data_IF_166115249096
#
_entry.id   IF_166115249096
#
_cell.length_a   1.000
_cell.length_b   1.000
_cell.length_c   1.000
_cell.angle_alpha   90.00
_cell.angle_beta   90.00
_cell.angle_gamma   90.00
#
_symmetry.space_group_name_H-M   'P 1'
#
loop_
_entity.id
_entity.type
_entity.pdbx_description
1 polymer ?
#
# COMPACT_ATOMS: atom_id res chain seq x y z
N UNK A 1 19.84 -7.98 -17.62
CA UNK A 1 19.98 -6.88 -16.71
C UNK A 1 19.40 -5.32 -16.90
N UNK A 2 19.24 -5.17 -18.23
CA UNK A 2 18.05 -4.10 -18.08
C UNK A 2 16.82 -3.89 -17.60
N UNK A 3 15.87 -4.66 -17.83
CA UNK A 3 14.48 -5.56 -17.28
C UNK A 3 14.34 -5.32 -15.91
N UNK A 4 15.50 -6.39 -15.07
CA UNK A 4 15.46 -6.15 -13.61
C UNK A 4 15.74 -4.51 -13.34
N UNK A 5 16.35 -4.03 -13.53
CA UNK A 5 16.67 -2.71 -13.11
C UNK A 5 15.11 -1.57 -13.22
N UNK A 6 14.01 -1.80 -14.46
CA UNK A 6 13.07 -1.35 -15.02
C UNK A 6 11.95 -1.90 -13.58
N UNK A 7 11.99 -2.84 -13.21
CA UNK A 7 10.57 -3.48 -12.05
C UNK A 7 11.34 -2.51 -10.83
N UNK A 8 12.51 -2.89 -10.63
CA UNK A 8 12.85 -2.15 -9.26
C UNK A 8 12.56 -0.84 -9.17
N UNK A 9 12.83 -0.13 -10.39
CA UNK A 9 12.51 1.51 -10.01
C UNK A 9 10.98 1.80 -10.10
N UNK A 10 10.09 0.89 -10.60
CA UNK A 10 8.68 0.76 -10.68
C UNK A 10 8.46 0.56 -9.34
N UNK A 11 8.58 -0.31 -8.98
CA UNK A 11 8.37 -0.75 -7.48
C UNK A 11 8.74 0.63 -6.56
N UNK A 12 9.78 1.10 -6.81
CA UNK A 12 10.31 2.20 -5.97
C UNK A 12 9.64 3.37 -6.23
N UNK A 13 8.59 3.47 -7.49
CA UNK A 13 7.94 4.60 -7.92
C UNK A 13 6.93 4.64 -7.07
N UNK A 14 6.31 2.95 -6.99
CA UNK A 14 4.84 2.70 -6.88
C UNK A 14 4.99 2.43 -4.99
N UNK A 15 6.00 2.52 -4.37
CA UNK A 15 6.41 3.11 -3.12
C UNK A 15 6.30 4.32 -2.61
N UNK A 16 7.06 4.78 -3.48
CA UNK A 16 6.61 6.54 -3.09
C UNK A 16 5.84 7.07 -3.56
N UNK A 17 4.64 6.71 -4.49
CA UNK A 17 3.48 7.12 -4.52
C UNK A 17 2.85 7.07 -3.29
N UNK A 18 2.60 5.81 -2.92
CA UNK A 18 1.95 5.81 -1.96
C UNK A 18 1.73 6.50 -0.37
N UNK A 19 3.38 6.64 -0.60
CA UNK A 19 3.94 7.37 0.54
C UNK A 19 3.80 9.19 0.40
N UNK A 20 3.81 9.25 -0.52
CA UNK A 20 3.26 10.86 -0.89
C UNK A 20 1.85 11.13 -1.04
N UNK A 21 1.58 11.99 -0.25
CA UNK A 21 0.15 12.47 0.35
C UNK A 21 -0.21 12.98 -1.15
N UNK A 22 0.51 14.07 -1.65
CA UNK A 22 0.13 14.63 -3.08
C UNK A 22 0.34 13.71 -3.86
N UNK A 23 0.54 13.10 -4.36
CA UNK A 23 0.82 11.88 -5.38
C UNK A 23 -0.34 11.20 -5.77
N UNK A 24 -0.20 10.33 -4.17
CA UNK A 24 -1.67 9.74 -3.62
C UNK A 24 -2.90 10.26 -3.93
N UNK A 25 -2.93 11.65 -3.50
CA UNK A 25 -3.96 12.26 -3.65
C UNK A 25 -3.85 12.66 -4.79
N UNK A 26 -3.22 12.96 -6.21
CA UNK A 26 -3.70 13.01 -7.89
C UNK A 26 -3.85 12.14 -8.66
N UNK A 27 -3.31 10.92 -8.24
CA UNK A 27 -3.76 9.50 -8.62
C UNK A 27 -5.24 8.94 -8.44
N UNK A 28 -5.62 9.20 -7.55
CA UNK A 28 -6.50 9.28 -6.75
C UNK A 28 -7.92 10.30 -7.53
N UNK A 29 -7.83 11.53 -7.74
CA UNK A 29 -8.23 12.36 -8.79
C UNK A 29 -8.57 11.85 -9.99
N UNK A 30 -7.62 11.75 -10.48
CA UNK A 30 -7.40 11.07 -12.45
C UNK A 30 -8.36 10.94 -12.92
N UNK A 31 -9.14 9.27 -12.03
CA UNK A 31 -10.42 8.76 -12.80
C UNK A 31 -11.50 10.10 -12.76
N UNK A 32 -11.68 10.78 -12.28
CA UNK A 32 -12.82 11.77 -11.31
C UNK A 32 -13.04 12.53 -12.51
N UNK A 33 -11.73 13.26 -12.66
CA UNK A 33 -11.56 14.17 -13.50
C UNK A 33 -12.19 13.90 -15.20
N UNK A 34 -11.55 12.34 -15.16
CA UNK A 34 -11.82 12.11 -16.90
C UNK A 34 -12.67 11.35 -17.03
N UNK A 35 -13.43 10.97 -16.06
CA UNK A 35 -14.98 9.85 -16.02
C UNK A 35 -15.72 10.29 -14.76
N UNK A 36 -16.95 10.78 -15.68
CA UNK A 36 -18.07 10.53 -14.40
C UNK A 36 -18.80 9.41 -14.01
N UNK A 37 -17.41 9.54 -12.58
CA UNK A 37 -17.79 8.47 -11.96
C UNK A 37 -18.84 8.29 -10.84
N UNK A 38 -19.40 7.43 -9.84
CA UNK A 38 -20.05 7.58 -8.57
C UNK A 38 -19.45 7.70 -7.64
N UNK A 39 -18.06 7.11 -7.19
CA UNK A 39 -17.20 7.58 -6.54
C UNK A 39 -15.75 7.45 -6.44
N UNK A 40 -14.84 7.88 -5.46
CA UNK A 40 -13.64 7.81 -5.36
C UNK A 40 -13.11 6.73 -5.04
N UNK A 41 -11.98 6.37 -5.29
CA UNK A 41 -11.23 4.93 -4.35
C UNK A 41 -9.76 5.52 -4.11
N UNK A 42 -9.26 6.06 -2.66
CA UNK A 42 -8.05 6.59 -2.56
C UNK A 42 -6.97 5.79 -2.81
N UNK A 43 -5.73 5.62 -3.63
CA UNK A 43 -4.67 5.06 -3.88
C UNK A 43 -3.49 5.03 -2.58
N UNK A 44 -3.57 4.11 -2.21
CA UNK A 44 -2.63 3.02 -1.49
C UNK A 44 -2.33 1.94 -2.10
N UNK A 45 -1.61 0.75 -1.07
CA UNK A 45 -1.14 -0.16 -1.02
C UNK A 45 -1.50 -1.02 0.32
N UNK A 46 -1.98 -2.14 -0.09
CA UNK A 46 -2.82 -3.32 0.79
C UNK A 46 -1.60 -3.55 2.02
N UNK A 47 0.12 -3.55 1.53
CA UNK A 47 1.08 -3.81 1.92
C UNK A 47 1.52 -2.91 3.30
N UNK A 48 0.94 -1.84 3.30
CA UNK A 48 1.41 -0.73 4.24
C UNK A 48 1.42 -0.82 5.32
N UNK A 49 0.51 -1.84 6.13
CA UNK A 49 0.05 -2.31 7.23
C UNK A 49 1.47 -2.76 7.40
N UNK A 50 1.92 -4.32 6.67
CA UNK A 50 2.72 -5.44 7.10
C UNK A 50 4.19 -4.05 7.02
N UNK A 51 4.34 -3.33 6.03
CA UNK A 51 5.80 -2.28 6.31
C UNK A 51 5.81 -1.79 7.57
N UNK A 52 4.76 -0.93 8.06
CA UNK A 52 4.67 -0.27 9.16
C UNK A 52 5.16 -1.65 10.36
N UNK A 53 4.63 -2.65 10.24
CA UNK A 53 4.99 -3.53 11.65
C UNK A 53 6.31 -4.39 11.24
N UNK A 54 7.51 -3.19 10.23
CA UNK A 54 8.67 -3.52 10.42
C UNK A 54 9.11 -4.91 9.08
N UNK A 55 8.04 -5.24 8.52
CA UNK A 55 8.10 -5.86 7.44
C UNK A 55 8.82 -5.78 6.08
N UNK A 56 9.89 -6.33 5.61
CA UNK A 56 10.74 -5.73 4.38
C UNK A 56 10.03 -6.51 3.34
N UNK A 57 9.33 -5.66 2.02
CA UNK A 57 9.19 -6.59 1.24
C UNK A 57 9.81 -5.77 -0.22
N UNK A 58 10.49 -6.81 -0.97
CA UNK A 58 10.68 -6.77 -2.21
C UNK A 58 10.18 -6.80 -3.58
N UNK A 59 9.98 -6.30 -4.50
CA UNK A 59 9.58 -6.72 -5.92
C UNK A 59 10.68 -7.63 -6.47
N UNK A 60 9.81 -9.08 -6.51
CA UNK A 60 11.22 -10.10 -7.64
C UNK A 60 10.27 -9.92 -8.97
N UNK A 61 10.94 -9.89 -9.55
CA UNK A 61 10.23 -9.59 -11.30
C UNK A 61 9.77 -11.26 -11.58
N UNK A 62 8.42 -10.97 -12.29
CA UNK A 62 7.67 -12.32 -12.54
C UNK A 62 7.05 -12.99 -11.38
N UNK A 63 7.24 -12.39 -9.98
CA UNK A 63 7.08 -13.03 -9.07
C UNK A 63 5.58 -11.73 -8.08
N UNK A 64 5.90 -10.38 -8.45
CA UNK A 64 5.52 -9.75 -7.86
C UNK A 64 5.69 -9.31 -6.17
N UNK A 65 5.51 -8.70 -5.52
CA UNK A 65 5.90 -8.05 -3.87
C UNK A 65 6.22 -9.41 -3.03
N UNK A 66 7.27 -9.80 -2.60
CA UNK A 66 7.88 -10.79 -1.87
C UNK A 66 8.20 -10.31 -0.09
N UNK A 67 7.77 -10.85 0.51
CA UNK A 67 8.48 -10.17 1.85
C UNK A 67 9.89 -11.26 2.07
N UNK A 68 10.67 -10.73 2.67
CA UNK A 68 12.12 -11.16 2.86
C UNK A 68 12.37 -11.97 3.96
N UNK A 69 11.59 -11.98 4.78
CA UNK A 69 11.35 -12.95 6.50
C UNK A 69 10.13 -13.12 6.11
N UNK A 70 9.36 -14.15 5.51
CA UNK A 70 7.79 -14.28 6.06
C UNK A 70 8.09 -14.86 7.45
N UNK A 71 6.52 -14.95 7.97
CA UNK A 71 6.41 -15.21 9.44
C UNK A 71 6.30 -16.71 9.59
N UNK A 72 6.50 -17.40 10.04
CA UNK A 72 6.34 -19.37 10.00
C UNK A 72 5.65 -19.74 11.17
N UNK A 73 6.10 -19.10 12.03
CA UNK A 73 5.82 -19.51 13.77
C UNK A 73 5.05 -18.16 14.26
N UNK A 74 4.35 -19.12 15.16
CA UNK A 74 4.16 -17.62 16.71
C UNK A 74 5.19 -17.41 17.26
N UNK A 75 6.38 -17.52 17.12
CA UNK A 75 7.03 -16.60 17.85
C UNK A 75 7.91 -15.85 16.69
N UNK A 76 7.23 -15.66 15.60
CA UNK A 76 8.03 -14.43 14.54
C UNK A 76 7.25 -13.59 14.81
N UNK A 77 6.26 -13.29 15.54
CA UNK A 77 5.07 -12.18 15.75
C UNK A 77 6.05 -11.81 16.61
N UNK A 78 6.63 -12.13 17.73
CA UNK A 78 7.61 -10.94 18.42
C UNK A 78 8.82 -10.18 17.24
N UNK A 79 9.10 -10.07 16.27
CA UNK A 79 10.17 -9.67 15.20
C UNK A 79 9.05 -8.79 15.21
N UNK A 80 7.44 -8.51 15.45
CA UNK A 80 6.61 -7.47 14.34
C UNK A 80 6.37 -5.96 15.03
N UNK A 81 7.01 -4.56 15.16
CA UNK A 81 6.65 -3.66 15.94
C UNK A 81 5.13 -3.69 16.49
N UNK A 82 5.22 -2.88 17.45
CA UNK A 82 3.84 -2.77 18.09
C UNK A 82 2.65 -1.98 17.33
N UNK A 83 1.54 -2.12 17.24
CA UNK A 83 0.27 -1.43 16.77
C UNK A 83 0.69 0.32 17.24
N UNK A 84 0.93 0.33 18.72
CA UNK A 84 1.60 1.70 18.67
C UNK A 84 2.13 2.36 17.85
N UNK A 85 3.49 1.91 17.74
CA UNK A 85 4.32 2.12 17.03
C UNK A 85 4.64 1.99 15.15
N UNK A 86 3.42 1.23 14.98
CA UNK A 86 3.06 1.24 13.56
C UNK A 86 2.83 2.18 13.08
N UNK A 87 1.14 2.96 13.95
CA UNK A 87 0.34 3.63 13.62
C UNK A 87 1.05 4.79 13.25
N UNK A 88 1.85 5.79 13.89
CA UNK A 88 2.56 6.90 13.70
C UNK A 88 3.06 6.90 12.16
N UNK A 89 3.76 5.57 11.62
CA UNK A 89 4.39 5.12 10.41
C UNK A 89 3.30 5.35 9.25
N UNK A 90 2.05 5.08 9.17
CA UNK A 90 0.85 5.35 8.34
C UNK A 90 0.24 6.65 8.04
N UNK A 91 1.15 7.77 9.25
CA UNK A 91 0.57 9.00 8.98
C UNK A 91 0.23 9.59 7.40
N UNK A 92 1.03 9.31 6.42
CA UNK A 92 1.26 9.72 5.44
C UNK A 92 -0.34 8.98 4.21
N UNK A 93 -0.77 7.89 4.75
CA UNK A 93 -2.22 7.71 4.68
C UNK A 93 -2.95 7.99 4.88
N UNK A 94 -3.07 8.71 6.35
CA UNK A 94 -4.23 9.45 6.68
C UNK A 94 -3.85 10.95 6.03
N UNK A 95 -2.92 11.63 5.84
CA UNK A 95 -2.69 12.40 5.01
C UNK A 95 -2.95 12.66 3.60
N UNK A 96 -3.02 11.52 3.42
CA UNK A 96 -3.37 11.38 1.75
C UNK A 96 -4.91 11.38 1.60
N UNK A 97 -5.70 10.30 2.53
CA UNK A 97 -7.09 10.83 2.54
C UNK A 97 -7.72 11.92 2.88
N UNK A 98 -7.32 12.99 4.13
CA UNK A 98 -7.61 14.19 4.33
C UNK A 98 -7.72 15.10 3.24
N UNK A 99 -6.37 15.11 2.55
CA UNK A 99 -5.82 15.91 1.26
C UNK A 99 -6.96 15.66 0.72
N UNK A 100 -6.93 14.55 -0.02
CA UNK A 100 -8.23 13.55 -1.17
C UNK A 100 -9.70 14.23 -1.03
N UNK A 101 -9.71 14.31 0.43
CA UNK A 101 -11.53 14.61 0.81
C UNK A 101 -11.67 16.12 0.33
N UNK A 102 -10.78 16.76 0.57
CA UNK A 102 -10.86 18.21 0.66
C UNK A 102 -10.73 18.86 -0.87
N UNK A 103 -10.06 18.07 -1.53
CA UNK A 103 -9.78 18.17 -2.98
C UNK A 103 -10.97 17.55 -3.89
N UNK A 104 -11.57 16.91 -3.49
CA UNK A 104 -12.81 16.50 -4.07
C UNK A 104 -14.14 17.09 -3.85
N UNK A 105 -13.83 17.95 -2.79
CA UNK A 105 -15.18 19.28 -2.46
C UNK A 105 -16.73 18.63 -2.05
N UNK A 106 -16.67 17.37 -2.05
CA UNK A 106 -17.92 16.65 -1.78
C UNK A 106 -18.83 16.25 -3.43
N UNK A 107 -17.88 16.51 -4.30
CA UNK A 107 -18.53 16.01 -5.53
C UNK A 107 -18.76 14.31 -5.71
N UNK A 108 -18.16 13.55 -4.70
CA UNK A 108 -18.14 12.10 -4.68
C UNK A 108 -17.57 11.69 -3.75
N UNK A 109 -18.51 10.60 -3.10
CA UNK A 109 -17.63 9.92 -1.90
C UNK A 109 -16.27 9.64 -2.07
N UNK A 110 -15.38 9.61 -0.81
CA UNK A 110 -13.97 9.12 -1.51
C UNK A 110 -14.23 7.39 -0.31
N UNK A 111 -14.06 6.57 -0.80
CA UNK A 111 -13.82 4.98 -0.19
C UNK A 111 -12.41 4.78 -0.13
N UNK A 112 -12.28 4.18 0.90
CA UNK A 112 -11.06 3.69 1.71
C UNK A 112 -10.50 1.96 1.33
N UNK A 113 -9.95 1.68 1.49
CA UNK A 113 -9.56 0.32 1.41
C UNK A 113 -8.63 -0.25 2.34
N UNK A 114 -8.42 -1.69 2.66
CA UNK A 114 -7.73 -2.12 3.26
C UNK A 114 -7.31 -3.56 2.57
N UNK A 115 -6.42 -4.70 2.83
CA UNK A 115 -6.44 -5.93 2.92
C UNK A 115 -7.51 -6.59 4.13
N UNK A 116 -7.78 -7.56 3.58
CA UNK A 116 -8.61 -8.41 4.73
C UNK A 116 -7.41 -8.88 5.45
N UNK A 117 -7.89 -8.89 6.69
CA UNK A 117 -6.88 -10.06 7.74
C UNK A 117 -6.65 -11.38 7.01
N UNK A 118 -7.13 -11.96 6.54
CA UNK A 118 -6.83 -13.20 5.54
C UNK A 118 -6.06 -12.97 4.30
N UNK A 119 -6.54 -12.04 3.82
CA UNK A 119 -5.33 -11.72 2.50
C UNK A 119 -3.73 -11.31 3.11
N UNK A 120 -3.89 -10.59 3.91
CA UNK A 120 -2.73 -10.40 4.85
C UNK A 120 -2.02 -11.12 5.20
N UNK A 121 -2.38 -12.08 6.48
CA UNK A 121 -1.83 -13.23 6.55
C UNK A 121 -1.02 -14.10 5.11
N UNK A 122 -2.16 -14.51 4.29
CA UNK A 122 -1.46 -15.14 2.99
C UNK A 122 -0.16 -14.79 2.52
N UNK A 123 -0.34 -13.69 2.61
CA UNK A 123 0.89 -12.76 1.81
C UNK A 123 2.06 -12.57 2.93
N UNK A 124 1.58 -12.76 4.36
CA UNK A 124 2.79 -12.85 4.87
C UNK A 124 3.68 -14.28 5.46
N UNK A 125 2.81 -15.28 5.41
CA UNK A 125 3.13 -16.68 5.94
C UNK A 125 3.49 -17.38 4.48
N UNK A 126 3.08 -16.93 3.28
CA UNK A 126 2.90 -18.37 2.42
C UNK A 126 3.61 -17.67 1.04
N UNK A 127 3.85 -16.25 1.18
CA UNK A 127 4.51 -15.34 0.39
C UNK A 127 3.53 -15.49 -1.32
N UNK A 128 1.87 -15.53 -0.71
CA UNK A 128 1.24 -15.98 -1.76
C UNK A 128 1.13 -14.72 -3.15
N UNK A 129 1.12 -14.96 -4.47
CA UNK A 129 1.04 -14.33 -5.06
C UNK A 129 -0.61 -14.77 -6.18
N UNK A 130 -1.33 -13.45 -5.89
CA UNK A 130 -2.39 -13.77 -6.98
C UNK A 130 -1.69 -14.18 -8.08
N UNK A 131 -1.86 -14.86 -9.01
CA UNK A 131 -1.97 -15.65 -10.10
C UNK A 131 -3.13 -14.38 -11.10
#
# INVERSE_FOLDING_TARGET
MFVLKCHQNLFYLFCSICQTKELACEITLQPIRRYNLDAAIIFSDILVVPQALGMEVLMVPAKGPVFTDPLKTAVDLEKLTTAEEALPKLQYVFDAITLTRHKLEGKVPLLGFTGAPVSIILHIFLNFHSV
#
